data_IF_723195305155
#
_entry.id   IF_723195305155
#
_cell.length_a   1.000
_cell.length_b   1.000
_cell.length_c   1.000
_cell.angle_alpha   90.00
_cell.angle_beta   90.00
_cell.angle_gamma   90.00
#
_symmetry.space_group_name_H-M   'P 1'
#
loop_
_entity.id
_entity.type
_entity.pdbx_description
1 polymer ?
#
# COMPACT_ATOMS: atom_id res chain seq x y z
N UNK A 1 75.70 14.84 -1.44
CA UNK A 1 74.22 15.67 -1.26
C UNK A 1 73.13 15.52 -2.18
N UNK A 2 72.56 14.63 -1.77
CA UNK A 2 71.06 14.46 -2.35
C UNK A 2 69.85 14.80 -1.76
N UNK A 3 69.56 15.61 -2.43
CA UNK A 3 68.14 16.47 -2.48
C UNK A 3 67.30 15.47 -3.05
N UNK A 4 66.38 14.40 -2.17
CA UNK A 4 64.89 13.94 -2.16
C UNK A 4 63.94 14.97 -2.63
N UNK A 5 63.31 15.19 -3.85
CA UNK A 5 62.41 15.81 -4.37
C UNK A 5 61.19 15.14 -3.70
N UNK A 6 60.43 15.15 -2.75
CA UNK A 6 59.01 14.56 -2.59
C UNK A 6 58.22 14.96 -3.25
N UNK A 7 57.62 14.62 -4.06
CA UNK A 7 56.36 14.94 -4.78
C UNK A 7 55.12 14.33 -3.99
N UNK A 8 54.40 15.67 -3.30
CA UNK A 8 53.02 15.21 -2.78
C UNK A 8 51.93 15.02 -4.09
N UNK A 9 51.59 14.05 -4.36
CA UNK A 9 50.30 13.73 -5.42
C UNK A 9 49.00 14.17 -4.38
N UNK A 10 48.11 15.02 -4.83
CA UNK A 10 46.82 15.17 -3.75
C UNK A 10 45.83 14.77 -4.85
N UNK A 11 45.62 13.28 -4.20
CA UNK A 11 44.61 12.58 -4.57
C UNK A 11 43.13 14.10 -4.01
N UNK A 12 42.58 14.15 -5.01
CA UNK A 12 41.33 14.79 -5.17
C UNK A 12 40.24 13.63 -5.20
N UNK A 13 39.89 13.42 -4.15
CA UNK A 13 38.62 12.34 -4.15
C UNK A 13 37.72 13.15 -4.44
N UNK A 14 37.14 12.87 -5.87
CA UNK A 14 35.45 13.43 -5.87
C UNK A 14 34.75 12.39 -5.67
N UNK A 15 33.55 13.19 -4.58
CA UNK A 15 32.92 12.23 -3.67
C UNK A 15 31.63 12.16 -4.56
N UNK A 16 31.74 11.51 -5.91
CA UNK A 16 30.21 11.97 -6.75
C UNK A 16 29.31 11.17 -5.99
N UNK A 17 28.10 11.93 -5.58
CA UNK A 17 27.37 11.41 -4.74
C UNK A 17 26.30 10.45 -5.72
N UNK A 18 26.16 9.03 -5.46
CA UNK A 18 25.17 8.22 -6.53
C UNK A 18 23.53 8.81 -5.95
N UNK A 19 23.61 9.53 -6.50
CA UNK A 19 21.93 9.28 -6.12
C UNK A 19 21.39 7.72 -6.59
N UNK A 20 21.32 7.43 -5.91
CA UNK A 20 20.00 6.09 -6.02
C UNK A 20 19.19 6.51 -6.56
N UNK A 21 18.38 6.59 -7.71
CA UNK A 21 16.82 6.56 -8.22
C UNK A 21 15.85 6.36 -7.32
N UNK A 22 15.29 6.71 -6.57
CA UNK A 22 14.11 6.14 -5.63
C UNK A 22 12.84 5.47 -6.64
N UNK A 23 12.70 3.97 -6.91
CA UNK A 23 11.78 3.43 -8.01
C UNK A 23 10.10 4.13 -7.37
N UNK A 24 10.36 4.58 -6.23
CA UNK A 24 9.09 4.67 -5.68
C UNK A 24 8.76 6.40 -5.44
N UNK A 25 7.86 6.88 -4.59
CA UNK A 25 7.39 8.15 -4.57
C UNK A 25 7.92 8.79 -3.83
N UNK A 26 8.09 10.04 -3.56
CA UNK A 26 8.10 10.99 -2.37
C UNK A 26 7.03 11.31 -1.34
N UNK A 27 7.25 10.09 -0.48
CA UNK A 27 6.99 10.35 0.85
C UNK A 27 6.47 11.50 1.55
N UNK A 28 7.49 12.96 1.52
CA UNK A 28 7.30 14.02 2.05
C UNK A 28 6.58 14.88 0.87
N UNK A 29 6.69 14.87 0.13
CA UNK A 29 5.83 15.56 -1.32
C UNK A 29 4.59 14.61 -0.83
N UNK A 30 4.58 13.76 -0.68
CA UNK A 30 3.04 13.43 -0.47
C UNK A 30 2.39 13.39 0.76
N UNK A 31 2.87 13.58 2.02
CA UNK A 31 2.24 13.84 2.85
C UNK A 31 1.82 15.66 2.81
N UNK A 32 2.32 16.39 2.00
CA UNK A 32 1.58 17.98 1.70
C UNK A 32 0.27 17.67 0.32
N UNK A 33 -0.14 16.60 -0.05
CA UNK A 33 -1.02 16.27 -0.95
C UNK A 33 -2.06 15.97 -0.14
N UNK A 34 -1.73 14.89 1.16
CA UNK A 34 -3.01 13.90 1.74
C UNK A 34 -4.75 14.88 2.18
N UNK A 35 -4.40 15.99 2.22
CA UNK A 35 -5.20 16.89 2.80
C UNK A 35 -7.15 16.25 2.77
N UNK A 36 -7.42 16.07 1.71
CA UNK A 36 -8.39 15.13 1.02
C UNK A 36 -8.78 13.86 1.68
N UNK A 37 -7.81 13.56 1.11
CA UNK A 37 -7.43 11.77 1.97
C UNK A 37 -7.84 11.79 3.20
N UNK A 38 -7.34 12.52 3.57
CA UNK A 38 -7.31 12.50 5.43
C UNK A 38 -8.57 12.40 6.36
N UNK A 39 -9.32 13.02 5.57
CA UNK A 39 -10.94 13.43 6.13
C UNK A 39 -11.51 12.21 6.15
N UNK A 40 -11.39 10.92 5.31
CA UNK A 40 -12.22 9.83 5.08
C UNK A 40 -11.31 8.62 5.97
N UNK A 41 -9.70 8.58 5.37
CA UNK A 41 -8.68 7.91 5.94
C UNK A 41 -8.10 7.77 7.31
N UNK A 42 -8.20 8.54 7.64
CA UNK A 42 -7.14 9.30 9.00
C UNK A 42 -6.08 9.87 8.32
N UNK A 43 -5.15 11.45 9.19
CA UNK A 43 -4.05 11.42 8.83
C UNK A 43 -2.67 10.90 8.33
N UNK A 44 -3.02 9.64 8.77
CA UNK A 44 -2.04 8.30 9.05
C UNK A 44 -2.41 7.38 8.32
N UNK A 45 -3.32 6.92 7.59
CA UNK A 45 -4.23 6.34 7.21
C UNK A 45 -4.96 5.10 7.91
N UNK A 46 -5.09 5.08 9.06
CA UNK A 46 -5.52 4.54 10.24
C UNK A 46 -7.41 5.07 10.06
N UNK A 47 -7.91 4.67 8.94
CA UNK A 47 -9.61 5.81 9.15
C UNK A 47 -9.81 4.81 10.54
N UNK A 48 -10.97 5.74 10.87
CA UNK A 48 -11.78 5.30 12.43
C UNK A 48 -13.40 4.78 11.58
N UNK A 49 -13.71 4.51 10.52
CA UNK A 49 -14.47 4.31 10.03
C UNK A 49 -14.40 3.17 9.10
N UNK A 50 -15.00 1.53 9.44
CA UNK A 50 -15.07 0.50 8.58
C UNK A 50 -15.61 0.47 7.03
N UNK A 51 -16.13 1.78 6.73
CA UNK A 51 -16.48 2.40 5.34
C UNK A 51 -15.24 2.50 4.41
N UNK A 52 -14.49 3.41 5.36
CA UNK A 52 -13.28 3.43 4.47
C UNK A 52 -11.89 2.85 5.12
N UNK A 53 -11.23 2.26 3.98
CA UNK A 53 -10.22 1.47 3.99
C UNK A 53 -8.96 1.88 5.01
N UNK A 54 -8.13 1.43 5.40
CA UNK A 54 -7.28 1.47 6.27
C UNK A 54 -6.03 1.52 4.93
N UNK A 55 -4.77 2.69 5.03
CA UNK A 55 -4.14 2.19 3.62
C UNK A 55 -3.13 2.70 4.47
N UNK A 56 -2.75 2.93 5.84
CA UNK A 56 -1.35 2.65 6.56
C UNK A 56 -0.33 1.09 6.63
N UNK A 57 0.88 1.35 6.38
CA UNK A 57 1.61 0.36 5.98
C UNK A 57 0.84 -0.59 4.54
N UNK A 58 0.12 0.02 4.17
CA UNK A 58 -0.32 -0.93 2.54
C UNK A 58 0.74 -0.98 1.70
N UNK A 59 0.74 -1.39 0.73
CA UNK A 59 2.30 -1.57 -0.23
C UNK A 59 1.65 -0.65 -1.35
N UNK A 60 2.73 0.47 -1.55
CA UNK A 60 2.89 1.39 -2.31
C UNK A 60 2.74 1.13 -3.90
N UNK A 61 2.90 -0.06 -4.06
CA UNK A 61 2.63 -0.61 -5.70
C UNK A 61 1.43 -0.88 -5.46
N UNK A 62 0.24 -1.29 -4.66
CA UNK A 62 -0.89 -1.59 -4.61
C UNK A 62 -1.41 -0.47 -4.20
N UNK A 63 -1.23 0.46 -3.71
CA UNK A 63 -1.73 1.97 -3.39
C UNK A 63 -1.67 2.62 -4.80
N UNK A 64 -0.75 2.78 -5.58
CA UNK A 64 -0.62 3.34 -7.06
C UNK A 64 -1.18 2.92 -7.96
N UNK A 65 -1.45 1.64 -7.93
CA UNK A 65 -2.71 0.70 -8.67
C UNK A 65 -3.70 1.24 -8.14
N UNK A 66 -4.22 1.11 -6.96
CA UNK A 66 -5.91 1.12 -7.05
C UNK A 66 -6.30 3.13 -7.43
N UNK A 67 -5.16 3.89 -7.00
CA UNK A 67 -5.62 5.32 -7.43
C UNK A 67 -5.52 5.77 -8.70
N UNK A 68 -4.81 4.89 -9.46
CA UNK A 68 -4.79 4.78 -10.88
C UNK A 68 -6.32 3.98 -11.41
N UNK A 69 -6.66 2.99 -10.60
CA UNK A 69 -7.92 2.74 -11.23
C UNK A 69 -8.97 3.61 -11.16
N UNK A 70 -8.65 3.90 -10.08
CA UNK A 70 -10.30 5.04 -9.45
C UNK A 70 -10.21 5.60 -10.22
N UNK A 71 -8.80 6.74 -10.36
CA UNK A 71 -8.93 7.75 -11.58
C UNK A 71 -9.76 7.56 -12.70
N UNK A 72 -9.31 6.14 -13.72
CA UNK A 72 -9.52 5.84 -14.37
C UNK A 72 -10.96 5.36 -15.03
N UNK A 73 -11.75 5.16 -13.38
CA UNK A 73 -13.34 3.97 -13.57
C UNK A 73 -12.62 2.87 -13.66
N UNK A 74 -11.44 2.29 -13.73
CA UNK A 74 -11.41 0.92 -13.80
C UNK A 74 -12.12 0.04 -12.65
N UNK A 75 -12.02 0.79 -11.51
CA UNK A 75 -12.45 0.80 -10.48
C UNK A 75 -13.23 1.77 -9.63
N UNK A 76 -14.35 1.37 -10.23
CA UNK A 76 -16.11 2.43 -9.48
C UNK A 76 -16.10 2.12 -8.04
N UNK A 77 -15.52 3.40 -7.34
CA UNK A 77 -16.22 3.51 -5.83
C UNK A 77 -16.90 4.79 -6.35
N UNK A 78 -18.03 5.13 -5.50
CA UNK A 78 -19.09 6.37 -6.18
C UNK A 78 -18.48 7.49 -5.07
N UNK A 79 -17.90 7.30 -4.05
CA UNK A 79 -17.59 8.66 -2.89
C UNK A 79 -15.86 8.99 -2.77
N UNK A 80 -15.53 8.20 -4.02
CA UNK A 80 -14.25 8.54 -4.61
C UNK A 80 -13.97 9.37 -5.72
N UNK A 81 -15.38 9.31 -6.49
CA UNK A 81 -15.27 10.12 -8.04
C UNK A 81 -14.97 11.08 -7.22
N UNK A 82 -14.10 11.57 -8.39
CA UNK A 82 -13.45 13.26 -8.59
C UNK A 82 -12.71 13.77 -7.64
N UNK A 83 -12.08 12.83 -6.68
CA UNK A 83 -11.40 12.66 -5.70
C UNK A 83 -9.77 12.99 -6.02
N UNK A 84 -9.88 12.63 -7.20
CA UNK A 84 -8.07 12.26 -7.67
C UNK A 84 -8.17 12.75 -9.48
N UNK A 85 -9.13 13.69 -9.37
CA UNK A 85 -8.82 14.69 -10.81
C UNK A 85 -8.09 15.39 -11.24
N UNK A 86 -7.44 16.04 -10.28
CA UNK A 86 -6.49 17.29 -10.36
C UNK A 86 -5.05 16.38 -9.87
N UNK A 87 -4.76 15.23 -9.16
CA UNK A 87 -3.52 14.55 -9.10
C UNK A 87 -3.18 13.99 -10.57
N UNK A 88 -1.69 14.36 -10.69
CA UNK A 88 -0.78 13.46 -11.60
C UNK A 88 -0.34 12.26 -11.30
N UNK A 89 0.33 11.22 -12.23
CA UNK A 89 0.61 9.97 -11.41
C UNK A 89 2.38 10.09 -10.65
N UNK A 90 2.43 11.22 -10.63
CA UNK A 90 3.29 11.51 -9.66
C UNK A 90 3.45 12.01 -7.95
N UNK A 91 2.09 13.06 -8.09
CA UNK A 91 0.84 12.93 -7.07
C UNK A 91 0.73 11.67 -6.74
N UNK A 92 -0.35 10.85 -7.22
CA UNK A 92 -0.19 9.38 -6.84
C UNK A 92 1.05 8.94 -6.65
N UNK A 93 2.20 8.45 -7.23
CA UNK A 93 2.37 7.50 -6.55
C UNK A 93 3.38 8.35 -5.09
N UNK A 94 3.79 9.71 -4.97
CA UNK A 94 4.19 10.36 -3.65
C UNK A 94 3.07 9.90 -2.59
N UNK A 95 1.06 10.19 -3.00
CA UNK A 95 0.78 10.04 -1.74
C UNK A 95 0.91 8.19 -1.05
N UNK A 96 1.32 7.36 -2.69
CA UNK A 96 1.12 6.10 -2.37
C UNK A 96 2.40 5.83 -0.87
N UNK A 97 3.41 6.26 -1.33
CA UNK A 97 4.90 6.33 -0.74
C UNK A 97 4.77 6.73 0.78
N UNK A 98 3.74 7.58 1.04
CA UNK A 98 3.31 8.88 2.47
C UNK A 98 2.65 7.27 2.97
N UNK A 99 1.48 6.92 2.56
CA UNK A 99 0.65 5.59 3.26
C UNK A 99 1.19 4.85 3.64
N UNK A 100 2.25 4.08 2.41
CA UNK A 100 3.22 3.00 2.88
C UNK A 100 3.84 2.91 3.87
N UNK A 101 4.45 4.18 4.16
CA UNK A 101 5.72 4.34 5.18
C UNK A 101 4.61 4.79 6.78
N UNK A 102 3.49 4.28 6.56
CA UNK A 102 2.24 4.31 7.90
C UNK A 102 2.55 3.21 8.77
N UNK A 103 1.80 3.44 9.99
CA UNK A 103 2.37 2.21 10.53
C UNK A 103 0.79 1.70 10.93
N UNK A 104 0.43 0.61 10.35
CA UNK A 104 -1.60 0.05 10.55
C UNK A 104 -1.60 0.22 12.20
N UNK A 105 -2.35 0.44 12.54
CA UNK A 105 -3.25 -0.05 13.73
C UNK A 105 -4.05 -1.37 13.38
N UNK A 106 -3.45 -2.44 14.75
CA UNK A 106 -4.37 -3.73 14.57
C UNK A 106 -5.52 -3.59 14.51
N UNK A 107 -6.02 -4.86 14.12
CA UNK A 107 -7.58 -4.74 13.85
C UNK A 107 -7.61 -6.12 15.09
N UNK A 108 -9.16 -6.30 15.67
CA UNK A 108 -9.03 -7.51 15.74
C UNK A 108 -10.07 -8.50 15.62
N UNK A 109 -10.87 -9.80 15.37
CA UNK A 109 -11.43 -10.15 14.81
C UNK A 109 -12.39 -10.82 15.87
N UNK A 110 -13.65 -11.08 15.76
CA UNK A 110 -14.69 -11.47 16.61
C UNK A 110 -14.65 -12.46 16.74
N UNK A 111 -14.35 -12.86 17.93
CA UNK A 111 -13.84 -14.53 18.82
C UNK A 111 -14.69 -15.39 18.29
N UNK A 112 -15.71 -15.62 17.88
CA UNK A 112 -17.01 -16.47 17.75
C UNK A 112 -16.58 -16.86 15.91
N UNK A 113 -15.97 -15.84 15.10
CA UNK A 113 -15.74 -16.08 14.20
C UNK A 113 -14.61 -16.17 13.95
N UNK A 114 -13.38 -16.13 14.64
CA UNK A 114 -11.66 -16.29 14.94
C UNK A 114 -11.60 -17.75 13.82
N UNK A 115 -12.23 -18.68 14.54
CA UNK A 115 -11.70 -20.02 13.91
C UNK A 115 -11.92 -20.48 12.56
N UNK A 116 -13.07 -20.31 12.47
CA UNK A 116 -13.66 -20.21 10.71
C UNK A 116 -12.98 -19.54 10.14
N UNK A 117 -12.94 -18.15 10.41
CA UNK A 117 -11.97 -17.44 9.36
C UNK A 117 -10.53 -18.04 9.24
N UNK A 118 -9.88 -18.50 10.22
CA UNK A 118 -8.70 -18.80 10.14
C UNK A 118 -7.92 -20.18 9.49
N UNK A 119 -9.72 -21.20 9.11
CA UNK A 119 -9.48 -22.64 8.40
C UNK A 119 -9.59 -21.76 7.26
N UNK A 120 -10.65 -21.13 6.81
CA UNK A 120 -10.74 -20.78 5.65
C UNK A 120 -9.93 -19.94 5.31
N UNK A 121 -9.09 -18.83 5.72
CA UNK A 121 -7.52 -18.30 5.13
C UNK A 121 -6.64 -18.71 5.08
N UNK A 122 -6.28 -20.53 5.60
CA UNK A 122 -5.49 -20.97 5.48
C UNK A 122 -5.28 -22.17 4.23
N UNK A 123 -6.84 -22.87 4.29
CA UNK A 123 -6.95 -23.86 4.01
C UNK A 123 -8.20 -24.22 2.99
N UNK A 124 -9.35 -22.46 2.60
CA UNK A 124 -9.65 -22.46 1.63
C UNK A 124 -10.84 -23.28 2.32
N UNK A 125 -11.55 -23.24 0.93
CA UNK A 125 -13.24 -24.19 0.98
C UNK A 125 -13.18 -24.77 -0.33
N UNK A 126 -12.77 -26.23 -0.34
CA UNK A 126 -12.69 -26.83 -1.81
C UNK A 126 -13.86 -27.12 -2.22
N UNK A 127 -15.06 -27.31 -1.14
CA UNK A 127 -16.49 -27.65 -1.51
C UNK A 127 -17.35 -26.08 -2.57
N UNK A 128 -16.40 -25.33 -2.17
CA UNK A 128 -17.15 -23.98 -2.43
C UNK A 128 -16.31 -23.44 -3.46
N UNK A 129 -15.18 -24.17 -3.65
CA UNK A 129 -14.24 -23.47 -4.68
C UNK A 129 -13.42 -22.26 -4.73
N UNK A 130 -13.40 -21.61 -2.90
CA UNK A 130 -12.55 -20.78 -2.41
C UNK A 130 -11.16 -21.48 -2.00
N UNK A 131 -10.16 -20.91 -3.14
CA UNK A 131 -8.54 -20.88 -2.97
C UNK A 131 -8.12 -20.59 -1.57
N UNK A 132 -7.30 -21.24 -1.22
CA UNK A 132 -6.28 -20.56 -0.02
C UNK A 132 -5.82 -18.79 0.30
N UNK A 133 -6.46 -18.02 0.82
CA UNK A 133 -5.68 -16.66 1.08
C UNK A 133 -4.27 -16.52 1.33
N UNK A 134 -3.51 -17.63 2.17
CA UNK A 134 -2.58 -17.14 2.27
C UNK A 134 -1.07 -17.60 1.30
N UNK A 135 -2.12 -18.40 -0.06
CA UNK A 135 -0.89 -18.57 -1.20
C UNK A 135 -0.60 -17.07 -2.10
N UNK A 136 -1.34 -16.16 -1.39
CA UNK A 136 -1.34 -14.33 -2.21
C UNK A 136 -0.87 -13.60 -1.29
N UNK A 137 -1.74 -13.73 -0.71
CA UNK A 137 -1.67 -12.94 1.04
C UNK A 137 -0.35 -12.99 2.38
N UNK A 138 -0.05 -14.37 2.14
CA UNK A 138 0.86 -14.40 3.12
C UNK A 138 0.22 -15.21 4.56
N UNK A 139 1.25 -15.97 5.13
CA UNK A 139 0.14 -16.56 6.25
C UNK A 139 -0.04 -15.60 7.43
N UNK A 140 0.20 -14.38 7.47
CA UNK A 140 0.38 -13.53 8.45
C UNK A 140 -1.27 -12.10 7.57
N UNK A 141 -1.09 -12.30 6.53
CA UNK A 141 -1.94 -11.37 5.67
C UNK A 141 -1.42 -9.96 5.40
N UNK A 142 -0.19 -10.36 6.03
CA UNK A 142 1.01 -9.06 5.46
C UNK A 142 0.84 -8.54 4.04
N UNK A 143 0.22 -9.56 3.21
CA UNK A 143 0.34 -9.17 1.38
C UNK A 143 1.89 -9.60 0.96
N UNK A 144 1.99 -9.32 -0.50
CA UNK A 144 3.21 -9.45 -1.18
C UNK A 144 3.40 -8.28 -1.94
N UNK A 145 4.11 -7.14 -1.37
CA UNK A 145 4.62 -6.06 -2.40
C UNK A 145 4.90 -6.55 -3.91
N UNK A 146 5.93 -6.95 -3.81
CA UNK A 146 6.79 -7.00 -5.38
C UNK A 146 5.38 -8.05 -6.22
N UNK A 147 4.94 -8.35 -6.12
CA UNK A 147 3.49 -9.25 -6.35
C UNK A 147 2.37 -8.45 -6.65
N UNK A 148 1.93 -7.63 -6.02
CA UNK A 148 0.83 -6.63 -5.52
C UNK A 148 -0.19 -6.81 -5.26
N UNK A 149 0.13 -8.29 -4.25
CA UNK A 149 -1.09 -8.37 -3.36
C UNK A 149 -1.12 -7.50 -2.22
N UNK A 150 -2.24 -7.11 -1.89
CA UNK A 150 -2.52 -6.16 -0.60
C UNK A 150 -2.18 -6.82 0.81
N UNK A 151 -1.32 -6.46 1.63
CA UNK A 151 -1.93 -6.72 3.01
C UNK A 151 -3.23 -6.06 3.22
N UNK A 152 -3.93 -7.30 3.94
CA UNK A 152 -5.47 -7.74 4.59
C UNK A 152 -5.45 -7.76 6.12
N UNK A 153 -3.81 -7.98 6.60
CA UNK A 153 -4.08 -7.78 8.23
C UNK A 153 -4.44 -6.25 8.62
N UNK A 154 -5.07 -6.03 9.52
CA UNK A 154 -5.69 -5.05 10.66
C UNK A 154 -6.33 -4.60 9.28
N UNK A 155 -7.04 -4.20 8.18
CA UNK A 155 -7.97 -4.08 7.34
C UNK A 155 -9.18 -4.48 8.56
N UNK A 156 -10.21 -3.36 8.16
CA UNK A 156 -11.66 -3.17 8.35
C UNK A 156 -12.34 -4.29 8.02
N UNK A 157 -12.73 -5.44 8.56
CA UNK A 157 -13.57 -7.04 8.74
C UNK A 157 -14.84 -6.27 7.52
N UNK A 158 -15.55 -5.18 7.99
CA UNK A 158 -16.72 -5.34 6.86
C UNK A 158 -16.04 -4.55 5.81
N UNK A 159 -15.17 -4.08 5.45
CA UNK A 159 -14.59 -3.27 4.32
C UNK A 159 -14.07 -4.92 3.46
N UNK A 160 -13.35 -5.69 4.02
CA UNK A 160 -12.60 -6.87 3.49
C UNK A 160 -14.03 -7.72 2.87
N UNK A 161 -15.13 -7.62 3.76
CA UNK A 161 -16.23 -8.65 3.41
C UNK A 161 -16.96 -7.65 2.37
N UNK A 162 -16.87 -6.35 2.28
CA UNK A 162 -17.63 -5.81 1.28
C UNK A 162 -16.85 -6.31 -0.11
N UNK A 163 -15.45 -6.10 0.16
CA UNK A 163 -14.79 -6.34 -1.23
C UNK A 163 -14.51 -7.47 -2.02
N UNK A 164 -14.62 -8.79 -0.89
CA UNK A 164 -15.15 -9.60 -1.30
C UNK A 164 -16.54 -10.08 -2.16
N UNK A 165 -17.43 -9.43 -1.67
CA UNK A 165 -18.50 -9.32 -2.44
C UNK A 165 -18.63 -8.64 -3.35
N UNK A 166 -18.21 -7.63 -3.82
CA UNK A 166 -17.83 -6.99 -5.19
C UNK A 166 -16.83 -7.55 -6.33
N UNK A 167 -15.91 -8.19 -5.82
CA UNK A 167 -15.17 -9.49 -6.94
C UNK A 167 -16.41 -10.60 -6.96
N UNK A 168 -17.49 -11.16 -6.29
CA UNK A 168 -18.06 -12.19 -6.25
C UNK A 168 -19.38 -11.77 -7.32
N UNK A 169 -19.27 -10.33 -7.04
CA UNK A 169 -20.69 -10.11 -7.80
C UNK A 169 -20.10 -9.43 -9.54
N UNK A 170 -18.63 -9.41 -9.55
CA UNK A 170 -18.09 -8.90 -10.94
C UNK A 170 -18.06 -7.33 -10.87
N UNK A 171 -18.60 -6.63 -9.78
CA UNK A 171 -18.21 -5.23 -9.26
C UNK A 171 -16.95 -4.53 -9.15
N UNK A 172 -16.26 -5.43 -8.87
CA UNK A 172 -14.45 -5.30 -8.67
C UNK A 172 -13.85 -6.08 -9.48
N UNK A 173 -13.05 -5.60 -10.54
CA UNK A 173 -12.43 -6.58 -11.38
C UNK A 173 -11.08 -6.31 -11.31
N UNK A 174 -10.69 -5.76 -10.89
CA UNK A 174 -9.25 -5.26 -11.01
C UNK A 174 -7.95 -5.49 -9.99
#
# INVERSE_FOLDING_TARGET
MNLFRIILIALCTAAGGISVAQAGGDAQAGQQLIASCAACHGKDGNSASPANPKLAGQSEKYLLKQLKDIKSGARDIAIMTGQLDNLTVTDMSNIAAYFAGQTQTAGTAKPELAELGREIYRNGNHERGIAACTGCHGPAGAGNGPAGYPMIAGQHADYIAQQLRHFAEGRRMN
#
